data_IF_234289476003
#
_entry.id   IF_234289476003
#
_cell.length_a   1.000
_cell.length_b   1.000
_cell.length_c   1.000
_cell.angle_alpha   90.00
_cell.angle_beta   90.00
_cell.angle_gamma   90.00
#
_symmetry.space_group_name_H-M   'P 1'
#
loop_
_entity.id
_entity.type
_entity.pdbx_description
1 polymer ?
#
# COMPACT_ATOMS: atom_id res chain seq x y z
N UNK A 1 0.33 -6.88 4.14
CA UNK A 1 -0.77 -7.92 4.56
C UNK A 1 -1.03 -8.78 5.81
N UNK A 2 -0.52 -7.42 6.89
CA UNK A 2 -0.64 -7.67 8.31
C UNK A 2 -2.43 -8.17 8.44
N UNK A 3 -2.68 -7.67 7.73
CA UNK A 3 -4.31 -7.74 7.57
C UNK A 3 -4.67 -9.18 7.72
N UNK A 4 -4.10 -9.98 7.21
CA UNK A 4 -4.47 -11.41 6.97
C UNK A 4 -4.03 -12.43 8.28
N UNK A 5 -3.44 -11.85 8.59
CA UNK A 5 -2.42 -12.36 10.13
C UNK A 5 -3.87 -13.19 11.12
N UNK A 6 -4.53 -12.46 11.56
CA UNK A 6 -6.11 -13.30 11.94
C UNK A 6 -5.94 -14.52 11.39
N UNK A 7 -6.73 -14.30 10.44
CA UNK A 7 -7.31 -15.20 9.43
C UNK A 7 -6.47 -16.39 9.18
N UNK A 8 -5.44 -16.38 9.04
CA UNK A 8 -4.00 -17.51 9.19
C UNK A 8 -4.22 -18.08 10.46
N UNK A 9 -3.53 -17.03 11.27
CA UNK A 9 -3.42 -18.10 13.12
C UNK A 9 -5.02 -18.79 13.28
N UNK A 10 -5.99 -18.56 12.43
CA UNK A 10 -7.26 -19.05 12.85
C UNK A 10 -7.06 -20.79 12.23
N UNK A 11 -7.43 -20.37 10.61
CA UNK A 11 -6.93 -21.61 10.06
C UNK A 11 -5.88 -22.61 10.36
N UNK A 12 -4.61 -21.67 10.59
CA UNK A 12 -3.18 -22.55 10.88
C UNK A 12 -3.05 -23.22 12.53
N UNK A 13 -4.51 -22.93 13.65
CA UNK A 13 -4.39 -23.31 14.82
C UNK A 13 -3.01 -22.94 15.46
N UNK A 14 -2.50 -21.26 14.93
CA UNK A 14 -1.28 -20.89 15.87
C UNK A 14 -0.26 -21.69 15.30
N UNK A 15 -0.24 -22.15 14.12
CA UNK A 15 1.26 -22.51 13.54
C UNK A 15 2.23 -21.01 12.97
N UNK A 16 3.62 -20.91 13.77
CA UNK A 16 4.35 -19.75 13.08
C UNK A 16 4.55 -19.34 11.50
N UNK A 17 3.55 -17.94 11.84
CA UNK A 17 3.91 -17.22 9.90
C UNK A 17 5.12 -17.08 10.05
N UNK A 18 6.13 -17.27 9.08
CA UNK A 18 7.37 -17.24 8.19
C UNK A 18 7.11 -16.17 7.34
N UNK A 19 7.70 -15.27 7.31
CA UNK A 19 8.11 -14.05 6.47
C UNK A 19 9.36 -14.04 6.07
N UNK A 20 10.05 -14.33 5.02
CA UNK A 20 11.52 -14.89 4.60
C UNK A 20 11.87 -13.74 4.27
N UNK A 21 11.27 -13.34 2.63
CA UNK A 21 12.22 -12.07 2.00
C UNK A 21 11.49 -10.98 1.82
N UNK A 22 12.55 -10.16 1.75
CA UNK A 22 11.60 -8.88 1.16
C UNK A 22 12.52 -8.52 -0.17
N UNK A 23 11.78 -8.51 -1.35
CA UNK A 23 11.61 -8.52 -2.79
C UNK A 23 11.23 -7.81 -3.66
N UNK A 24 11.29 -7.16 -4.90
CA UNK A 24 10.72 -6.54 -5.96
C UNK A 24 10.72 -6.55 -7.46
N UNK A 25 10.23 -6.71 -8.28
CA UNK A 25 10.74 -6.72 -9.73
C UNK A 25 11.95 -5.92 -9.95
N UNK A 26 12.18 -4.78 -9.45
CA UNK A 26 13.34 -4.15 -9.48
C UNK A 26 15.07 -4.77 -8.92
N UNK A 27 14.60 -5.09 -8.08
CA UNK A 27 15.49 -5.93 -7.12
C UNK A 27 15.26 -7.06 -5.84
N UNK A 28 16.09 -7.60 -5.51
CA UNK A 28 15.91 -8.85 -4.52
C UNK A 28 16.64 -8.08 -3.60
N UNK A 29 16.05 -7.66 -2.09
CA UNK A 29 16.85 -6.87 -1.57
C UNK A 29 17.17 -7.39 -0.36
N UNK A 30 16.77 -8.77 0.29
CA UNK A 30 17.38 -9.16 1.46
C UNK A 30 16.70 -10.48 2.26
N UNK A 31 16.70 -10.80 3.06
CA UNK A 31 16.25 -11.62 3.47
C UNK A 31 15.45 -11.44 5.45
N UNK A 32 14.39 -11.92 6.03
CA UNK A 32 14.38 -12.16 7.30
C UNK A 32 15.33 -13.34 8.09
N UNK A 33 16.25 -12.95 8.85
CA UNK A 33 17.60 -13.58 9.61
C UNK A 33 16.90 -14.32 10.82
N UNK A 34 16.13 -14.33 11.38
CA UNK A 34 15.19 -14.67 12.48
C UNK A 34 13.92 -14.77 12.21
N UNK A 35 13.82 -16.29 11.04
CA UNK A 35 12.54 -16.25 10.36
C UNK A 35 11.16 -16.69 11.55
N UNK A 36 11.39 -16.84 12.48
CA UNK A 36 10.53 -17.85 13.32
C UNK A 36 9.98 -16.43 14.55
N UNK A 37 10.29 -15.40 13.97
CA UNK A 37 10.41 -13.80 14.98
C UNK A 37 8.65 -13.39 14.95
N UNK A 38 7.86 -13.05 15.88
CA UNK A 38 6.73 -12.45 15.61
C UNK A 38 6.62 -11.96 14.29
N UNK A 39 5.25 -11.64 13.99
CA UNK A 39 5.18 -10.98 12.76
C UNK A 39 5.03 -9.63 12.59
N UNK A 40 4.91 -8.81 13.42
CA UNK A 40 4.85 -7.57 14.25
C UNK A 40 6.47 -7.09 14.34
N UNK A 41 7.34 -8.11 14.53
CA UNK A 41 8.82 -7.78 14.79
C UNK A 41 9.41 -8.06 13.84
N UNK A 42 9.12 -8.51 12.79
CA UNK A 42 10.18 -9.24 11.30
C UNK A 42 10.65 -7.60 10.58
N UNK A 43 12.09 -8.19 10.57
CA UNK A 43 13.33 -7.02 9.86
C UNK A 43 14.01 -7.92 9.13
N UNK A 44 14.06 -7.35 7.78
CA UNK A 44 14.50 -7.44 6.75
C UNK A 44 16.18 -7.02 6.93
N UNK A 45 17.25 -8.18 6.86
CA UNK A 45 18.93 -7.63 6.40
C UNK A 45 18.80 -6.97 5.00
N UNK A 46 19.19 -6.55 4.59
CA UNK A 46 19.47 -6.29 3.00
C UNK A 46 20.76 -6.96 2.64
N UNK A 47 21.19 -6.86 1.70
CA UNK A 47 21.90 -8.00 1.18
C UNK A 47 22.92 -7.31 0.63
N UNK A 48 24.16 -6.79 0.57
CA UNK A 48 24.60 -5.42 0.34
C UNK A 48 25.08 -5.98 -1.17
N UNK A 49 25.49 -7.74 -1.64
CA UNK A 49 25.12 -7.99 -3.12
C UNK A 49 24.66 -7.50 -4.21
N UNK A 50 23.09 -7.56 -3.78
CA UNK A 50 22.13 -7.08 -4.59
C UNK A 50 22.09 -6.41 -5.28
N UNK A 51 23.00 -4.66 -4.86
CA UNK A 51 22.58 -3.54 -5.00
C UNK A 51 23.29 -2.72 -4.49
N UNK A 52 23.61 -1.26 -5.17
CA UNK A 52 23.71 -0.01 -4.39
C UNK A 52 22.87 0.60 -3.77
N UNK A 53 22.37 0.37 -2.22
CA UNK A 53 21.84 1.23 -1.40
C UNK A 53 21.14 2.38 -0.66
N UNK A 54 20.81 3.52 -1.33
CA UNK A 54 20.57 4.88 -0.91
C UNK A 54 19.37 5.07 0.38
N UNK A 55 19.42 5.90 1.11
CA UNK A 55 18.16 5.92 2.00
C UNK A 55 17.68 7.76 1.42
N UNK A 56 16.61 7.43 1.65
CA UNK A 56 15.87 9.30 1.21
C UNK A 56 15.07 9.12 2.76
N UNK A 57 15.29 10.40 3.70
CA UNK A 57 14.88 10.84 5.04
C UNK A 57 13.30 10.49 4.85
N UNK A 58 12.34 9.36 5.10
CA UNK A 58 10.76 10.30 5.78
C UNK A 58 10.61 11.05 6.84
N UNK A 59 10.18 12.08 6.85
CA UNK A 59 9.82 12.28 7.98
C UNK A 59 8.06 12.45 7.96
N UNK A 60 7.03 11.87 8.76
CA UNK A 60 5.46 12.23 8.48
C UNK A 60 5.07 13.30 9.02
N UNK A 61 5.81 14.22 9.86
CA UNK A 61 5.72 15.37 10.66
C UNK A 61 5.98 16.11 9.56
N UNK A 62 6.73 16.28 8.87
CA UNK A 62 7.76 17.14 7.76
C UNK A 62 7.19 16.64 6.54
N UNK A 63 5.94 17.19 5.53
CA UNK A 63 5.63 16.24 4.33
C UNK A 63 6.79 17.34 3.12
N UNK A 64 7.55 17.32 3.55
CA UNK A 64 8.88 18.15 2.39
C UNK A 64 8.92 16.87 1.28
N UNK A 65 9.17 16.88 0.40
CA UNK A 65 9.58 15.64 -0.91
C UNK A 65 11.20 16.05 -0.69
N UNK A 66 11.74 14.93 -0.24
CA UNK A 66 13.34 14.86 -0.27
C UNK A 66 13.80 15.30 -1.33
N UNK A 67 14.79 15.74 -1.42
CA UNK A 67 15.55 16.32 -2.55
C UNK A 67 16.56 14.48 -3.01
N UNK A 68 17.22 14.57 -3.99
CA UNK A 68 18.30 13.55 -4.32
C UNK A 68 19.50 13.77 -3.55
N UNK A 69 19.66 15.24 -3.38
CA UNK A 69 20.80 15.89 -2.48
C UNK A 69 21.28 15.20 -0.98
N UNK A 70 19.40 14.87 -0.75
CA UNK A 70 19.55 14.57 0.67
C UNK A 70 20.19 12.77 1.03
N UNK A 71 19.82 11.90 -0.33
CA UNK A 71 20.36 11.15 0.01
C UNK A 71 21.63 10.63 1.31
N UNK A 72 21.64 9.27 2.01
CA UNK A 72 21.98 9.50 3.10
C UNK A 72 22.90 7.77 2.83
N UNK A 73 23.62 7.31 2.91
CA UNK A 73 24.73 6.16 2.87
C UNK A 73 24.16 5.49 4.25
N UNK A 74 24.39 4.01 4.22
CA UNK A 74 24.58 3.38 5.41
C UNK A 74 24.48 3.89 7.01
N UNK A 75 25.85 4.34 7.06
CA UNK A 75 26.52 4.97 8.01
C UNK A 75 25.46 6.20 8.44
N UNK A 76 24.49 6.60 7.78
CA UNK A 76 23.84 7.72 8.28
C UNK A 76 22.84 7.15 8.58
N UNK A 77 22.37 6.45 8.90
CA UNK A 77 21.05 5.47 9.20
C UNK A 77 20.78 5.84 10.80
N UNK A 78 19.76 5.98 11.54
CA UNK A 78 19.45 6.67 13.02
C UNK A 78 18.15 5.31 13.35
N UNK A 79 18.48 4.75 14.24
CA UNK A 79 17.76 3.97 14.71
C UNK A 79 16.14 4.29 15.19
N UNK A 80 15.20 3.63 14.62
CA UNK A 80 13.98 3.96 14.40
C UNK A 80 13.39 5.30 13.68
N UNK A 81 14.26 5.75 12.67
CA UNK A 81 13.83 6.76 11.77
C UNK A 81 13.73 6.12 10.60
N UNK A 82 12.49 6.77 9.95
CA UNK A 82 11.79 6.03 8.94
C UNK A 82 12.04 6.86 7.15
N UNK A 83 13.05 5.64 6.03
CA UNK A 83 13.33 6.21 5.19
C UNK A 83 12.97 5.22 4.18
N UNK A 84 12.67 6.10 2.49
CA UNK A 84 12.36 5.81 1.38
C UNK A 84 13.57 4.91 0.60
N UNK A 85 13.49 3.85 0.26
CA UNK A 85 14.15 2.84 -0.36
C UNK A 85 15.03 3.63 -1.98
N UNK A 86 16.09 3.56 -2.05
CA UNK A 86 16.88 4.12 -2.99
C UNK A 86 17.66 3.33 -3.58
N UNK A 87 17.62 2.45 -5.08
CA UNK A 87 18.23 1.32 -5.57
C UNK A 87 19.16 1.75 -6.64
N UNK A 88 20.28 1.15 -6.61
CA UNK A 88 20.83 1.01 -8.06
C UNK A 88 21.57 -0.17 -7.79
N UNK A 89 20.55 -0.64 -9.06
CA UNK A 89 20.49 -2.13 -9.75
C UNK A 89 21.33 -2.70 -10.67
N UNK A 90 21.79 -3.66 -10.89
CA UNK A 90 22.69 -4.15 -12.24
C UNK A 90 21.57 -4.35 -13.16
N UNK A 91 20.46 -4.11 -12.95
CA UNK A 91 19.20 -4.10 -14.02
C UNK A 91 19.29 -3.07 -15.23
N UNK A 92 20.69 -1.71 -15.02
CA UNK A 92 20.53 -0.21 -15.54
C UNK A 92 19.67 0.88 -14.56
N UNK A 93 19.07 0.24 -13.39
CA UNK A 93 18.58 1.35 -12.61
C UNK A 93 19.06 2.08 -11.52
N UNK A 94 19.08 3.66 -12.00
CA UNK A 94 20.38 4.21 -11.29
C UNK A 94 19.56 5.09 -10.21
N UNK A 95 20.01 5.49 -8.77
CA UNK A 95 19.42 5.66 -7.68
C UNK A 95 17.69 6.12 -7.88
N UNK A 96 17.10 4.51 -7.99
CA UNK A 96 15.86 4.36 -8.80
C UNK A 96 15.16 4.39 -7.36
N UNK A 97 14.13 5.65 -6.63
CA UNK A 97 12.90 5.42 -5.99
C UNK A 97 12.24 3.96 -6.08
N UNK A 98 12.55 3.10 -4.82
CA UNK A 98 11.59 2.00 -4.72
C UNK A 98 10.30 2.08 -4.15
N UNK A 99 10.12 3.36 -3.55
CA UNK A 99 8.61 4.13 -3.20
C UNK A 99 8.35 3.30 -2.03
N UNK A 100 9.56 2.41 -1.61
CA UNK A 100 8.64 1.73 -0.07
C UNK A 100 9.55 2.59 0.59
N UNK A 101 8.65 2.36 2.45
CA UNK A 101 8.63 3.26 3.27
C UNK A 101 9.30 2.26 4.34
N UNK A 102 10.93 2.29 5.18
CA UNK A 102 11.76 1.09 5.81
C UNK A 102 11.68 2.17 7.03
N UNK A 103 11.53 1.27 8.15
CA UNK A 103 12.41 1.79 9.50
C UNK A 103 13.30 0.90 9.73
N UNK A 104 14.61 1.95 9.90
CA UNK A 104 15.59 1.37 10.64
C UNK A 104 15.61 1.02 11.77
N UNK A 105 15.79 -0.03 11.88
CA UNK A 105 15.80 -1.14 13.26
C UNK A 105 17.12 -1.92 13.72
N UNK A 106 18.08 -1.52 13.17
CA UNK A 106 19.46 -1.48 13.45
C UNK A 106 20.31 -2.75 12.82
N UNK A 107 21.56 -2.92 12.94
CA UNK A 107 22.49 -3.79 12.63
C UNK A 107 22.85 -5.66 12.19
N UNK A 108 22.78 -6.14 11.21
CA UNK A 108 23.25 -7.91 11.56
C UNK A 108 24.64 -7.43 11.68
N UNK A 109 25.94 -7.78 12.32
CA UNK A 109 27.35 -6.99 12.17
C UNK A 109 27.11 -5.69 11.62
N UNK A 110 27.76 -5.70 10.30
CA UNK A 110 28.20 -4.20 8.69
C UNK A 110 26.76 -4.12 8.78
N UNK A 111 25.47 -5.28 8.62
CA UNK A 111 24.60 -4.97 7.29
C UNK A 111 23.38 -4.49 8.31
N UNK A 112 22.29 -3.52 7.48
CA UNK A 112 21.51 -2.77 8.01
C UNK A 112 20.30 -3.70 8.03
N UNK A 113 19.40 -3.81 9.05
CA UNK A 113 18.29 -4.55 9.20
C UNK A 113 16.90 -3.74 9.33
N UNK A 114 15.77 -3.93 8.21
CA UNK A 114 14.72 -2.51 8.57
C UNK A 114 13.15 -3.77 8.62
N UNK A 115 12.46 -2.63 9.71
CA UNK A 115 10.91 -3.06 9.16
C UNK A 115 10.32 -2.25 8.16
N UNK A 116 9.52 -3.36 7.03
CA UNK A 116 8.99 -3.17 6.06
C UNK A 116 7.71 -1.87 7.01
N UNK A 117 7.49 -0.56 6.68
CA UNK A 117 6.56 0.03 7.06
C UNK A 117 5.30 -0.01 6.15
N UNK A 118 5.21 0.88 4.70
CA UNK A 118 4.51 0.75 4.06
C UNK A 118 4.85 1.15 2.79
N UNK A 119 4.33 0.72 1.35
CA UNK A 119 4.85 1.19 -0.10
C UNK A 119 4.27 2.70 -0.17
N UNK A 120 4.89 3.75 -0.35
CA UNK A 120 3.97 5.08 -0.64
C UNK A 120 2.83 4.73 -1.46
N UNK A 121 2.08 5.66 -1.57
CA UNK A 121 0.83 5.84 -2.23
C UNK A 121 -0.46 4.92 -2.23
N UNK A 122 0.21 3.93 -2.01
CA UNK A 122 -0.93 2.58 -1.85
C UNK A 122 -2.13 3.07 -0.60
N UNK A 123 -3.45 3.50 -1.26
CA UNK A 123 -4.69 3.15 -0.45
C UNK A 123 -5.10 2.09 -0.01
N UNK A 124 -5.76 1.14 -1.01
CA UNK A 124 -6.11 -0.32 -0.73
C UNK A 124 -5.31 -0.99 -1.53
N UNK A 125 -5.23 -2.18 -0.78
CA UNK A 125 -4.96 -3.52 -1.32
C UNK A 125 -5.46 -5.09 -0.96
N UNK A 126 -5.64 -5.99 -1.83
CA UNK A 126 -6.27 -7.06 -1.31
C UNK A 126 -5.03 -8.09 -1.55
N UNK A 127 -4.36 -8.34 -2.49
CA UNK A 127 -3.53 -9.21 -3.22
C UNK A 127 -2.11 -8.11 -3.55
N UNK A 128 -1.95 -8.25 -4.39
CA UNK A 128 -0.44 -7.60 -5.16
C UNK A 128 -1.26 -6.43 -5.71
N UNK A 129 -2.68 -6.59 -5.98
CA UNK A 129 -3.07 -4.93 -6.34
C UNK A 129 -2.47 -3.96 -5.35
N UNK A 130 -2.45 -2.04 -6.13
CA UNK A 130 -1.83 -1.54 -5.20
C UNK A 130 -2.84 -0.05 -6.17
N UNK A 131 -4.09 -0.02 -5.34
CA UNK A 131 -4.82 1.24 -5.94
C UNK A 131 -4.59 2.70 -4.80
N UNK A 132 -4.25 3.52 -5.53
CA UNK A 132 -3.15 5.00 -4.94
C UNK A 132 -4.89 5.60 -4.65
N UNK A 133 -4.48 7.25 -4.05
CA UNK A 133 -6.13 7.89 -4.08
C UNK A 133 -6.27 8.86 -5.51
N UNK A 134 -5.36 8.47 -6.44
CA UNK A 134 -5.88 8.99 -7.57
C UNK A 134 -6.66 8.12 -8.23
N UNK A 135 -5.85 6.70 -8.51
CA UNK A 135 -6.89 5.89 -9.33
C UNK A 135 -8.44 5.24 -8.32
N UNK A 136 -8.66 5.75 -7.18
CA UNK A 136 -9.63 5.71 -6.60
C UNK A 136 -10.53 6.88 -7.01
N UNK A 137 -9.65 8.00 -6.87
CA UNK A 137 -11.09 9.40 -7.61
C UNK A 137 -11.30 8.99 -8.74
N UNK A 138 -10.60 8.60 -9.73
CA UNK A 138 -10.90 8.52 -10.96
C UNK A 138 -12.27 7.21 -11.24
N UNK A 139 -11.70 6.12 -10.13
CA UNK A 139 -13.35 5.05 -10.43
C UNK A 139 -14.05 6.05 -9.72
N UNK A 140 -14.59 6.81 -9.21
CA UNK A 140 -15.57 7.43 -7.94
C UNK A 140 -16.13 8.17 -8.89
N UNK A 141 -15.10 8.91 -10.13
CA UNK A 141 -15.99 10.06 -10.80
C UNK A 141 -16.14 9.15 -11.98
N UNK A 142 -16.08 8.28 -12.87
CA UNK A 142 -16.81 7.30 -13.66
C UNK A 142 -18.00 6.36 -12.72
N UNK A 143 -18.16 6.07 -11.67
CA UNK A 143 -19.17 5.67 -10.84
C UNK A 143 -20.57 7.30 -10.71
N UNK A 144 -19.99 8.47 -10.34
CA UNK A 144 -20.58 9.33 -9.97
C UNK A 144 -21.59 10.03 -11.57
N UNK A 145 -20.70 9.82 -12.96
CA UNK A 145 -21.37 10.44 -14.29
C UNK A 145 -22.17 8.84 -14.41
N UNK A 146 -21.86 7.93 -13.57
CA UNK A 146 -23.41 7.07 -13.98
C UNK A 146 -24.48 7.25 -13.45
N UNK A 147 -24.36 7.82 -12.30
CA UNK A 147 -25.65 8.07 -11.55
C UNK A 147 -26.12 9.63 -11.64
N UNK A 148 -25.33 10.48 -12.12
CA UNK A 148 -26.18 11.57 -12.88
C UNK A 148 -26.63 11.71 -14.26
N UNK A 149 -26.73 10.27 -14.82
CA UNK A 149 -26.94 10.56 -16.12
C UNK A 149 -27.82 9.77 -15.84
N UNK A 150 -28.40 8.61 -14.95
CA UNK A 150 -29.72 8.00 -14.67
C UNK A 150 -30.59 8.71 -13.87
N UNK A 151 -30.10 9.26 -12.65
CA UNK A 151 -30.74 10.03 -11.32
C UNK A 151 -31.03 11.00 -10.92
N UNK A 152 -30.06 11.85 -11.67
CA UNK A 152 -29.90 13.29 -10.72
C UNK A 152 -29.66 13.18 -9.70
N UNK A 153 -28.95 11.64 -9.29
CA UNK A 153 -27.74 12.31 -8.26
C UNK A 153 -26.82 12.42 -8.15
N UNK A 154 -26.06 12.89 -7.17
CA UNK A 154 -24.27 13.07 -6.85
C UNK A 154 -23.82 12.44 -5.64
N UNK A 155 -22.66 11.91 -5.78
CA UNK A 155 -22.16 11.30 -4.60
C UNK A 155 -21.24 12.91 -3.84
N UNK A 156 -21.87 13.12 -2.43
CA UNK A 156 -21.07 14.24 -1.99
C UNK A 156 -19.89 14.01 -0.94
N UNK A 157 -19.96 12.36 -0.36
CA UNK A 157 -18.74 12.08 -0.05
C UNK A 157 -18.62 10.82 -0.55
N UNK A 158 -16.84 10.23 0.00
CA UNK A 158 -16.92 8.99 -0.28
C UNK A 158 -15.65 8.51 0.63
N UNK A 159 -15.72 6.87 1.39
CA UNK A 159 -14.50 6.67 1.67
C UNK A 159 -14.34 5.08 1.76
N UNK A 160 -13.36 4.55 1.56
CA UNK A 160 -12.91 3.25 1.25
C UNK A 160 -12.30 2.54 2.23
N UNK A 161 -12.79 1.33 2.39
CA UNK A 161 -11.63 -0.09 3.15
C UNK A 161 -11.78 -1.29 1.97
N UNK A 162 -10.40 -2.18 2.59
CA UNK A 162 -10.50 -3.34 2.45
C UNK A 162 -10.95 -4.16 3.18
N UNK A 163 -11.95 -5.43 2.45
CA UNK A 163 -12.71 -6.18 3.47
C UNK A 163 -12.14 -7.68 3.21
N UNK A 164 -11.68 -8.03 3.77
CA UNK A 164 -10.82 -9.69 4.43
C UNK A 164 -11.89 -10.59 4.87
N UNK A 165 -13.06 -10.20 5.28
CA UNK A 165 -14.12 -11.23 6.39
C UNK A 165 -13.92 -12.31 5.31
N UNK A 166 -14.02 -12.17 3.93
CA UNK A 166 -14.26 -13.22 3.21
C UNK A 166 -13.16 -13.31 2.54
N UNK A 167 -12.95 -14.40 1.76
CA UNK A 167 -12.23 -15.15 0.95
C UNK A 167 -12.72 -15.48 -0.42
N UNK A 168 -12.60 -14.72 -1.72
CA UNK A 168 -11.50 -13.71 -1.68
C UNK A 168 -11.84 -12.31 -1.01
N UNK A 169 -10.75 -11.38 -0.88
CA UNK A 169 -11.31 -10.09 -0.23
C UNK A 169 -11.70 -9.27 -1.37
N UNK A 170 -12.23 -8.06 -0.84
CA UNK A 170 -12.88 -6.81 -1.74
C UNK A 170 -12.89 -5.78 -1.67
N UNK A 171 -12.84 -4.74 -2.40
CA UNK A 171 -13.16 -3.40 -2.17
C UNK A 171 -14.12 -2.74 -1.40
N UNK A 172 -14.28 -1.88 -0.46
CA UNK A 172 -15.81 -2.06 -0.63
C UNK A 172 -15.84 0.20 -0.15
N UNK A 173 -16.66 0.37 -0.61
CA UNK A 173 -16.60 2.02 -0.76
C UNK A 173 -18.20 2.44 -0.14
N UNK A 174 -18.12 3.13 0.28
CA UNK A 174 -19.04 3.89 0.91
C UNK A 174 -19.34 5.28 0.53
N UNK A 175 -20.54 5.72 -0.29
CA UNK A 175 -20.77 7.00 -0.42
C UNK A 175 -22.38 7.36 0.25
N UNK A 176 -21.71 8.82 0.30
CA UNK A 176 -23.01 9.93 1.06
C UNK A 176 -23.67 9.99 -0.47
N UNK A 177 -25.04 10.18 -0.97
CA UNK A 177 -25.58 10.84 -1.84
C UNK A 177 -26.54 11.69 -1.31
N UNK A 178 -26.49 12.35 -2.45
CA UNK A 178 -27.54 13.74 -2.42
C UNK A 178 -28.66 13.28 -3.50
N UNK A 179 -29.69 13.90 -3.79
CA UNK A 179 -30.90 13.96 -5.05
C UNK A 179 -30.85 15.59 -5.06
N UNK A 180 -31.11 15.97 -6.13
CA UNK A 180 -31.39 17.68 -6.95
C UNK A 180 -32.79 17.23 -6.79
N UNK A 181 -33.60 16.06 -5.94
CA UNK A 181 -35.50 16.25 -6.70
C UNK A 181 -35.77 16.71 -5.12
N UNK A 182 -34.87 16.95 -3.97
CA UNK A 182 -34.98 17.27 -2.46
C UNK A 182 -34.90 16.45 -1.67
N UNK A 183 -35.10 16.70 -0.18
CA UNK A 183 -34.44 16.33 0.78
C UNK A 183 -35.33 14.67 1.16
N UNK A 184 -35.77 13.91 0.00
CA UNK A 184 -36.39 12.58 0.65
C UNK A 184 -35.15 11.59 0.37
N UNK A 185 -35.15 10.72 0.96
CA UNK A 185 -34.21 9.64 0.51
C UNK A 185 -34.26 9.01 -0.95
N UNK A 186 -32.45 9.04 -1.12
CA UNK A 186 -32.36 8.56 -2.52
C UNK A 186 -32.87 7.10 -2.74
N UNK A 187 -34.06 6.71 -3.57
CA UNK A 187 -34.27 5.39 -3.93
C UNK A 187 -33.51 5.26 -5.33
N UNK A 188 -32.14 4.61 -4.96
CA UNK A 188 -31.62 4.16 -6.02
C UNK A 188 -32.10 2.87 -6.76
N UNK A 189 -32.79 2.73 -8.39
CA UNK A 189 -33.38 1.86 -8.91
C UNK A 189 -32.25 0.63 -8.89
N UNK A 190 -32.89 -0.43 -8.69
CA UNK A 190 -32.34 -1.91 -9.42
C UNK A 190 -31.18 -2.09 -10.44
N UNK A 191 -29.96 -2.29 -10.25
CA UNK A 191 -28.82 -2.18 -11.29
C UNK A 191 -28.15 -1.21 -11.31
N UNK A 192 -28.79 0.24 -10.94
CA UNK A 192 -27.89 1.30 -11.00
C UNK A 192 -26.35 1.33 -10.35
N UNK A 193 -26.61 0.94 -8.86
CA UNK A 193 -25.56 0.32 -8.29
C UNK A 193 -24.44 -0.91 -8.76
N UNK A 194 -25.13 -1.74 -9.37
CA UNK A 194 -24.19 -2.70 -9.89
C UNK A 194 -23.16 -2.08 -11.18
N UNK A 195 -23.62 -1.26 -12.16
CA UNK A 195 -22.75 -0.48 -13.32
C UNK A 195 -22.21 0.80 -12.77
N UNK A 196 -22.60 0.81 -11.47
CA UNK A 196 -21.96 1.84 -10.99
C UNK A 196 -20.46 1.21 -10.53
N UNK A 197 -20.53 0.23 -9.94
CA UNK A 197 -19.40 -0.74 -9.42
C UNK A 197 -18.69 -1.32 -10.12
N UNK A 198 -19.40 -1.46 -10.84
CA UNK A 198 -18.66 -1.95 -12.53
C UNK A 198 -17.96 -1.21 -13.64
N UNK A 199 -18.58 0.09 -13.56
CA UNK A 199 -17.47 1.28 -14.48
C UNK A 199 -16.61 1.60 -13.10
N UNK A 200 -16.36 1.61 -12.15
CA UNK A 200 -15.39 1.89 -10.74
C UNK A 200 -14.31 0.20 -11.31
N UNK A 201 -14.76 -0.67 -10.88
CA UNK A 201 -13.73 -1.63 -11.41
C UNK A 201 -12.95 -1.92 -12.85
N UNK A 202 -13.62 -1.35 -13.93
CA UNK A 202 -13.40 -1.35 -14.87
C UNK A 202 -11.91 -0.11 -15.55
N UNK A 203 -12.25 1.25 -14.55
CA UNK A 203 -11.13 2.35 -14.15
C UNK A 203 -10.10 1.92 -13.81
N UNK A 204 -10.10 0.59 -11.59
CA UNK A 204 -9.09 0.46 -11.36
C UNK A 204 -8.09 -0.88 -11.91
N UNK A 205 -8.37 -1.36 -13.75
CA UNK A 205 -8.13 -1.78 -13.90
C UNK A 205 -7.03 -1.81 -15.45
N UNK A 206 -7.27 -0.41 -15.41
CA UNK A 206 -6.95 0.18 -16.53
C UNK A 206 -5.34 0.98 -16.52
#
# INVERSE_FOLDING_TARGET
>A
MAQYIPTLNYYGGGLPLVCTMYVSLECYFGLNLNPLSHPSEVSYTIMPNMGYFEFLPHDPDQPHEPSHTELLDLADLQLGKEYELVVTAYSSLYRYRVGDILRFSGFHNSAPQFHFVRRKNVALSIDSDKSDKADMQKAVEAASNRLMKDNQTRIMEYTTYADTKTIPGHYVVFFELASDKGPDPVLMPKGVTEECCLAMEEELNS
#
